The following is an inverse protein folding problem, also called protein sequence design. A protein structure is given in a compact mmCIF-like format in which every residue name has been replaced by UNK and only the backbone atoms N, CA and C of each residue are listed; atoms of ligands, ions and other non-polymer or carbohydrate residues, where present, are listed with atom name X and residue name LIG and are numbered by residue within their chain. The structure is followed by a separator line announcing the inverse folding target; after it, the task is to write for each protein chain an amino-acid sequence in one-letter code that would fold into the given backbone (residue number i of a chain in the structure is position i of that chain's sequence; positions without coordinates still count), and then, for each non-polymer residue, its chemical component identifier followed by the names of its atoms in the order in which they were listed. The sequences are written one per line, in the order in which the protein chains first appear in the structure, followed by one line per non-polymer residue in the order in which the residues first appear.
data_IF_804778588978
#
_entry.id   IF_804778588978
#
_cell.length_a   1.000
_cell.length_b   1.000
_cell.length_c   1.000
_cell.angle_alpha   90.00
_cell.angle_beta   90.00
_cell.angle_gamma   90.00
#
_symmetry.space_group_name_H-M   'P 1'
#
loop_
_entity.id
_entity.type
_entity.pdbx_description
1 polymer ?
#
# COMPACT_ATOMS: atom_id res chain seq x y z
N UNK A 1 -45.63 11.20 -32.78
CA UNK A 1 -44.46 11.53 -31.93
C UNK A 1 -43.18 10.57 -31.53
N UNK A 2 -42.10 11.57 -31.68
CA UNK A 2 -40.90 11.03 -31.72
C UNK A 2 -40.38 10.94 -30.61
N UNK A 3 -39.75 9.90 -30.08
CA UNK A 3 -38.61 9.85 -28.44
C UNK A 3 -37.77 10.74 -28.89
N UNK A 4 -37.35 12.09 -28.37
CA UNK A 4 -36.02 12.65 -28.37
C UNK A 4 -35.25 12.26 -27.09
N UNK A 5 -34.30 10.75 -27.43
CA UNK A 5 -33.17 10.25 -26.38
C UNK A 5 -32.42 11.38 -26.04
N UNK A 6 -32.49 11.59 -24.81
CA UNK A 6 -31.31 12.57 -24.19
C UNK A 6 -29.84 11.75 -24.36
N UNK A 7 -28.88 12.36 -24.79
CA UNK A 7 -28.04 11.75 -24.07
C UNK A 7 -27.20 12.52 -23.06
N UNK A 8 -27.04 11.38 -22.10
CA UNK A 8 -26.43 11.91 -20.81
C UNK A 8 -25.07 11.78 -20.98
N UNK A 9 -24.92 13.00 -21.17
CA UNK A 9 -22.90 12.95 -21.27
C UNK A 9 -22.58 12.63 -20.00
N UNK A 10 -21.81 11.76 -19.88
CA UNK A 10 -20.94 11.28 -18.70
C UNK A 10 -19.88 12.05 -18.68
N UNK A 11 -20.27 13.09 -17.25
CA UNK A 11 -18.92 13.48 -16.74
C UNK A 11 -17.71 12.86 -16.06
N UNK A 12 -17.14 12.19 -16.84
CA UNK A 12 -15.60 11.69 -16.12
C UNK A 12 -14.75 11.94 -14.77
N UNK A 13 -15.89 12.09 -13.69
CA UNK A 13 -15.29 12.25 -12.67
C UNK A 13 -13.67 11.81 -12.41
N UNK A 14 -13.03 12.24 -12.44
CA UNK A 14 -11.45 11.54 -12.06
C UNK A 14 -11.97 11.08 -10.80
N UNK A 15 -11.47 9.44 -10.53
CA UNK A 15 -11.91 8.87 -9.71
C UNK A 15 -10.91 9.39 -8.83
N UNK A 16 -11.56 10.26 -7.35
CA UNK A 16 -10.86 10.90 -6.45
C UNK A 16 -10.33 9.37 -5.65
N UNK A 17 -9.58 9.21 -6.02
CA UNK A 17 -8.27 8.03 -5.58
C UNK A 17 -9.13 8.30 -3.77
N UNK A 18 -9.95 7.52 -3.27
CA UNK A 18 -9.95 7.83 -1.73
C UNK A 18 -9.12 7.24 -1.08
N UNK A 19 -7.65 8.30 -1.14
CA UNK A 19 -6.52 7.85 -1.19
C UNK A 19 -6.22 7.37 0.38
N UNK A 20 -5.92 5.93 0.82
CA UNK A 20 -6.41 5.52 1.78
C UNK A 20 -5.51 6.17 2.96
N UNK A 21 -6.95 6.47 4.00
CA UNK A 21 -5.60 7.08 4.93
C UNK A 21 -6.21 8.81 5.01
N UNK A 22 -6.87 9.16 4.01
CA UNK A 22 -7.72 10.38 4.44
C UNK A 22 -8.53 10.40 5.26
N UNK A 23 -9.86 9.72 5.39
CA UNK A 23 -10.62 9.85 6.14
C UNK A 23 -10.50 9.29 7.54
N UNK A 24 -9.54 8.69 7.90
CA UNK A 24 -8.70 7.83 9.23
C UNK A 24 -8.32 9.56 10.30
N UNK A 25 -9.41 9.53 11.11
CA UNK A 25 -8.98 11.22 11.75
C UNK A 25 -8.26 10.82 13.12
N UNK A 26 -7.31 9.37 13.27
CA UNK A 26 -6.72 9.08 13.64
C UNK A 26 -4.96 9.01 13.18
N UNK A 27 -4.92 9.22 11.78
CA UNK A 27 -3.55 8.79 11.32
C UNK A 27 -3.19 10.56 10.76
N UNK A 28 -1.62 10.67 10.51
CA UNK A 28 -1.09 11.38 10.49
C UNK A 28 -1.61 12.23 8.97
N UNK A 29 -2.57 11.32 7.89
CA UNK A 29 -2.55 11.54 6.73
C UNK A 29 -4.51 12.31 6.90
N UNK A 30 -5.06 11.81 7.71
CA UNK A 30 -6.41 12.45 7.82
C UNK A 30 -6.31 13.22 8.33
N UNK A 31 -5.83 13.51 9.72
CA UNK A 31 -5.32 14.58 10.28
C UNK A 31 -5.18 15.89 9.17
N UNK A 32 -4.23 15.60 8.74
CA UNK A 32 -3.77 16.44 7.59
C UNK A 32 -4.70 17.01 6.42
N UNK A 33 -6.01 16.22 5.98
CA UNK A 33 -6.70 16.32 5.52
C UNK A 33 -7.84 17.30 5.77
N UNK A 34 -8.42 16.81 7.08
CA UNK A 34 -8.77 17.13 7.91
C UNK A 34 -8.57 18.98 8.90
N UNK A 35 -7.32 19.35 8.13
CA UNK A 35 -6.77 20.68 8.80
C UNK A 35 -6.38 20.87 9.95
N UNK A 36 -6.68 19.35 11.05
CA UNK A 36 -6.63 19.12 12.50
C UNK A 36 -5.44 19.03 12.63
N UNK A 37 -5.16 19.32 14.40
CA UNK A 37 -3.98 18.74 15.08
C UNK A 37 -4.42 17.91 16.01
N UNK A 38 -3.26 16.98 16.19
CA UNK A 38 -4.08 15.95 17.47
C UNK A 38 -2.14 15.34 17.76
N UNK A 39 -2.52 14.13 18.72
CA UNK A 39 -1.21 13.72 18.93
C UNK A 39 -0.37 12.92 17.55
N UNK A 40 -1.63 12.33 16.62
CA UNK A 40 -0.90 11.71 15.52
C UNK A 40 -0.67 12.70 14.36
N UNK A 41 -0.52 14.06 14.65
CA UNK A 41 0.15 15.70 13.83
C UNK A 41 0.16 16.49 14.95
N UNK A 42 1.23 16.60 15.65
CA UNK A 42 1.47 17.46 16.55
C UNK A 42 1.72 18.66 16.05
N UNK A 43 2.01 19.52 16.29
CA UNK A 43 2.53 20.90 15.93
C UNK A 43 3.96 21.43 15.76
N UNK A 44 4.24 20.77 16.85
CA UNK A 44 5.93 21.25 17.17
C UNK A 44 6.61 19.85 17.24
N UNK A 45 7.79 19.80 17.70
CA UNK A 45 8.69 18.44 17.36
C UNK A 45 8.50 18.06 19.27
N UNK A 46 8.38 19.48 20.01
CA UNK A 46 8.28 19.35 21.70
C UNK A 46 7.08 18.29 21.93
N UNK A 47 6.16 18.68 21.04
CA UNK A 47 4.79 17.81 21.26
C UNK A 47 5.39 16.49 21.50
N UNK A 48 5.23 15.77 22.10
CA UNK A 48 4.43 14.05 21.96
C UNK A 48 4.04 13.64 20.91
N UNK A 49 4.54 12.85 20.15
CA UNK A 49 3.76 11.70 19.55
C UNK A 49 3.14 10.66 20.49
N UNK A 50 2.14 9.73 19.81
CA UNK A 50 1.98 8.50 20.64
C UNK A 50 3.37 7.70 21.28
N UNK A 51 2.72 6.59 21.76
CA UNK A 51 4.05 5.81 22.15
C UNK A 51 4.77 5.75 21.21
N UNK A 52 6.28 5.52 21.78
CA UNK A 52 7.70 4.96 20.53
C UNK A 52 7.14 3.84 19.95
N UNK A 53 6.54 3.01 18.56
CA UNK A 53 6.86 1.92 18.10
C UNK A 53 7.92 1.53 18.33
N UNK A 54 7.94 0.14 19.18
CA UNK A 54 9.14 -0.30 19.55
C UNK A 54 9.71 -0.72 18.05
N UNK A 55 11.18 -1.19 17.45
CA UNK A 55 11.92 -1.30 17.00
C UNK A 55 11.38 -3.05 16.91
N UNK A 56 10.84 -3.28 16.20
CA UNK A 56 10.75 -4.95 15.95
C UNK A 56 12.20 -5.38 14.62
N UNK A 57 13.18 -5.98 15.02
CA UNK A 57 13.35 -6.66 14.36
C UNK A 57 12.97 -6.72 13.11
N UNK A 58 13.80 -6.59 11.54
CA UNK A 58 13.15 -7.94 10.82
C UNK A 58 13.06 -9.12 11.18
N UNK A 59 12.02 -9.40 10.31
CA UNK A 59 10.94 -10.88 10.94
C UNK A 59 12.46 -11.72 10.46
N UNK A 60 12.79 -12.67 11.06
CA UNK A 60 13.94 -13.72 10.27
C UNK A 60 13.03 -14.38 9.04
N UNK A 61 14.40 -14.88 8.27
CA UNK A 61 13.83 -15.04 6.51
C UNK A 61 13.09 -16.11 6.95
N UNK A 62 11.93 -16.32 6.39
CA UNK A 62 11.57 -17.07 6.15
C UNK A 62 12.00 -18.59 5.26
N UNK A 63 12.51 -19.52 6.15
CA UNK A 63 12.64 -20.80 5.47
C UNK A 63 11.61 -20.92 4.22
N UNK A 64 12.76 -20.87 2.64
CA UNK A 64 11.84 -21.15 2.16
C UNK A 64 11.76 -22.99 2.07
N UNK A 65 10.27 -23.56 1.70
CA UNK A 65 9.64 -24.65 1.66
C UNK A 65 10.36 -25.65 0.64
N UNK A 66 11.11 -25.11 -0.02
CA UNK A 66 11.67 -25.65 -1.39
C UNK A 66 13.05 -25.42 -1.71
N UNK A 67 13.70 -25.12 -0.35
CA UNK A 67 15.27 -24.92 -0.04
C UNK A 67 15.63 -25.65 0.86
N UNK A 68 15.70 -27.32 0.18
CA UNK A 68 15.57 -28.32 0.83
C UNK A 68 17.42 -29.17 1.02
N UNK A 69 18.12 -27.66 0.42
CA UNK A 69 19.51 -27.94 0.15
C UNK A 69 20.18 -29.65 -0.69
N UNK A 70 19.28 -30.16 -1.41
CA UNK A 70 19.06 -30.83 -2.43
C UNK A 70 19.94 -30.33 -3.65
N UNK A 71 20.90 -30.26 -3.45
CA UNK A 71 21.93 -29.90 -5.05
C UNK A 71 21.68 -31.25 -5.85
N UNK A 72 20.57 -30.75 -6.51
CA UNK A 72 20.23 -31.73 -8.10
C UNK A 72 21.74 -31.35 -8.70
N UNK A 73 22.20 -32.66 -9.60
CA UNK A 73 23.08 -32.72 -10.34
C UNK A 73 22.19 -32.33 -11.58
N UNK A 74 21.79 -31.03 -12.04
CA UNK A 74 21.44 -31.23 -13.45
C UNK A 74 22.70 -31.50 -14.64
N UNK A 75 22.38 -32.76 -15.26
CA UNK A 75 23.28 -33.47 -16.35
C UNK A 75 22.71 -32.63 -17.52
N UNK A 76 23.12 -31.83 -18.32
CA UNK A 76 22.73 -30.89 -19.61
C UNK A 76 22.93 -32.18 -20.63
N UNK A 77 22.05 -33.18 -21.33
CA UNK A 77 22.44 -33.61 -22.27
C UNK A 77 23.12 -32.89 -23.55
N UNK A 78 23.86 -33.00 -24.54
CA UNK A 78 24.52 -31.94 -25.43
C UNK A 78 23.36 -32.08 -26.40
N UNK A 79 22.53 -33.02 -26.43
CA UNK A 79 21.36 -33.32 -27.57
C UNK A 79 20.43 -31.87 -27.64
N UNK A 80 20.47 -31.11 -26.69
CA UNK A 80 19.68 -29.99 -26.75
C UNK A 80 20.47 -28.57 -27.24
N UNK A 81 21.48 -29.02 -27.83
CA UNK A 81 22.23 -27.86 -28.47
C UNK A 81 22.50 -28.03 -29.74
N UNK A 82 21.98 -29.07 -30.26
CA UNK A 82 22.10 -29.20 -31.32
C UNK A 82 20.31 -28.58 -32.51
#
# INVERSE_FOLDING_TARGET
AFAVGTVLSATVTPVLDVYCGRGDKKTKRGKRFNHSYGNARPRNKKKGTGPARLFAPPAPPRKDQFDDGEIISIEIDEDILE
#
